data_IF_687568739197
#
_entry.id   IF_687568739197
#
_cell.length_a   1.000
_cell.length_b   1.000
_cell.length_c   1.000
_cell.angle_alpha   90.00
_cell.angle_beta   90.00
_cell.angle_gamma   90.00
#
_symmetry.space_group_name_H-M   'P 1'
#
loop_
_entity.id
_entity.type
_entity.pdbx_description
1 polymer ?
#
# COMPACT_ATOMS: atom_id res chain seq x y z
N UNK A 1 -16.30 8.12 21.89
CA UNK A 1 -14.89 7.04 21.09
C UNK A 1 -15.47 6.66 19.90
N UNK A 2 -14.62 6.75 18.84
CA UNK A 2 -15.26 6.16 17.24
C UNK A 2 -14.46 5.07 17.85
N UNK A 3 -15.32 3.79 17.21
CA UNK A 3 -14.85 2.75 17.44
C UNK A 3 -13.52 2.14 16.40
N UNK A 4 -12.81 1.29 16.76
CA UNK A 4 -11.61 0.92 16.02
C UNK A 4 -12.09 0.42 14.77
N UNK A 5 -11.57 0.59 13.90
CA UNK A 5 -11.36 0.34 12.34
C UNK A 5 -10.82 -1.26 12.59
N UNK A 6 -12.10 -1.94 11.66
CA UNK A 6 -12.04 -3.65 11.74
C UNK A 6 -11.18 -3.58 10.37
N UNK A 7 -11.05 -2.97 9.35
CA UNK A 7 -10.02 -2.61 8.13
C UNK A 7 -9.15 -2.81 8.44
N UNK A 8 -8.62 -1.46 9.67
CA UNK A 8 -7.36 -0.90 9.68
C UNK A 8 -6.47 -1.65 10.79
N UNK A 9 -7.29 -2.38 11.64
CA UNK A 9 -7.06 -2.94 13.18
C UNK A 9 -6.62 -4.79 13.09
N UNK A 10 -7.65 -5.57 12.31
CA UNK A 10 -7.61 -6.74 12.29
C UNK A 10 -7.43 -7.14 10.87
N UNK A 11 -6.45 -8.38 10.74
CA UNK A 11 -6.19 -9.37 9.79
C UNK A 11 -7.19 -10.09 9.76
N UNK A 12 -7.45 -10.59 8.55
CA UNK A 12 -8.28 -11.38 7.97
C UNK A 12 -7.84 -12.62 8.73
N UNK A 13 -8.30 -13.92 9.37
CA UNK A 13 -7.69 -14.72 9.56
C UNK A 13 -9.06 -16.18 9.53
N UNK A 14 -8.37 -17.62 9.00
CA UNK A 14 -9.51 -18.76 9.22
C UNK A 14 -8.63 -19.41 9.76
N UNK A 15 -10.04 -19.37 10.64
CA UNK A 15 -10.08 -20.26 12.00
C UNK A 15 -10.02 -21.35 12.02
N UNK A 16 -9.17 -22.41 12.87
CA UNK A 16 -8.90 -23.55 12.65
C UNK A 16 -10.19 -24.22 14.33
N UNK A 17 -10.68 -23.69 14.66
CA UNK A 17 -11.81 -24.03 15.20
C UNK A 17 -13.02 -24.11 14.89
N UNK A 18 -13.73 -25.50 15.41
CA UNK A 18 -15.18 -25.50 14.34
C UNK A 18 -16.45 -23.81 14.36
N UNK A 19 -16.47 -24.18 13.04
CA UNK A 19 -17.50 -22.64 12.56
C UNK A 19 -18.42 -23.25 11.66
N UNK A 20 -19.54 -22.60 11.37
CA UNK A 20 -20.49 -22.06 10.63
C UNK A 20 -19.94 -21.73 9.26
N UNK A 21 -20.71 -22.08 8.18
CA UNK A 21 -20.22 -21.62 6.64
C UNK A 21 -21.50 -21.25 6.21
N UNK A 22 -21.82 -20.19 6.04
CA UNK A 22 -22.45 -19.64 5.03
C UNK A 22 -22.36 -19.21 3.56
N UNK A 23 -22.90 -20.20 2.66
CA UNK A 23 -22.19 -19.95 1.25
C UNK A 23 -23.67 -19.25 0.54
N UNK A 24 -23.18 -18.17 -0.41
CA UNK A 24 -24.07 -17.37 -0.76
C UNK A 24 -23.89 -17.09 -2.41
N UNK A 25 -24.58 -17.06 -3.23
CA UNK A 25 -24.64 -17.28 -4.78
C UNK A 25 -25.43 -16.97 -5.26
N UNK A 26 -25.91 -16.08 -6.67
CA UNK A 26 -27.71 -16.09 -7.08
C UNK A 26 -27.15 -17.40 -8.10
N UNK A 27 -26.13 -17.60 -8.63
CA UNK A 27 -26.09 -18.63 -9.84
C UNK A 27 -27.07 -20.63 -9.66
N UNK A 28 -27.77 -21.01 -9.86
CA UNK A 28 -28.60 -22.30 -9.30
C UNK A 28 -27.28 -23.19 -9.53
N UNK A 29 -26.75 -23.20 -10.71
CA UNK A 29 -25.65 -24.13 -11.26
C UNK A 29 -24.84 -24.33 -10.00
N UNK A 30 -24.03 -22.68 -9.57
CA UNK A 30 -23.03 -23.06 -8.50
C UNK A 30 -23.29 -23.24 -7.10
N UNK A 31 -24.33 -22.87 -6.86
CA UNK A 31 -25.35 -23.96 -5.69
C UNK A 31 -25.00 -25.38 -5.87
N UNK A 32 -26.10 -25.71 -6.67
CA UNK A 32 -25.62 -27.17 -6.89
C UNK A 32 -24.60 -28.02 -6.88
N UNK A 33 -23.03 -27.24 -7.52
CA UNK A 33 -21.65 -27.63 -7.14
C UNK A 33 -21.65 -27.37 -6.36
N UNK A 34 -21.88 -26.54 -4.97
CA UNK A 34 -21.46 -26.47 -4.09
C UNK A 34 -22.29 -28.01 -2.98
N UNK A 35 -23.33 -28.21 -3.07
CA UNK A 35 -24.25 -29.00 -2.49
C UNK A 35 -23.65 -30.13 -2.62
N UNK A 36 -23.52 -30.51 -4.60
CA UNK A 36 -22.66 -31.98 -4.93
C UNK A 36 -21.37 -31.78 -4.23
N UNK A 37 -21.00 -31.21 -3.59
CA UNK A 37 -19.32 -30.97 -3.38
C UNK A 37 -19.47 -31.43 -1.81
N UNK A 38 -20.38 -30.74 -1.29
CA UNK A 38 -21.01 -31.06 0.20
C UNK A 38 -21.53 -32.63 0.83
N UNK A 39 -21.61 -33.14 -0.13
CA UNK A 39 -23.01 -34.74 -0.06
C UNK A 39 -21.64 -35.44 -0.43
N UNK A 40 -20.65 -35.46 -1.81
CA UNK A 40 -19.70 -36.26 -1.51
C UNK A 40 -18.73 -36.38 -0.19
N UNK A 41 -18.90 -35.10 0.21
CA UNK A 41 -17.83 -34.88 1.54
C UNK A 41 -18.36 -35.58 2.99
N UNK A 42 -19.92 -36.12 2.93
CA UNK A 42 -20.68 -36.07 4.14
C UNK A 42 -20.56 -34.72 5.29
N UNK A 43 -20.85 -33.66 4.72
CA UNK A 43 -21.20 -32.55 5.55
C UNK A 43 -22.93 -32.51 4.94
N UNK A 44 -22.96 -31.89 6.56
CA UNK A 44 -24.31 -32.02 6.60
C UNK A 44 -25.28 -30.65 6.13
N UNK A 45 -25.51 -29.74 5.51
CA UNK A 45 -25.89 -28.93 5.18
C UNK A 45 -27.48 -28.55 5.43
N UNK A 46 -27.88 -26.68 5.67
CA UNK A 46 -29.27 -26.51 5.35
C UNK A 46 -29.46 -25.83 4.14
N UNK A 47 -30.60 -26.19 2.98
CA UNK A 47 -30.50 -25.24 1.96
C UNK A 47 -31.74 -24.38 2.71
N UNK A 48 -30.95 -22.94 2.63
CA UNK A 48 -31.65 -21.65 2.91
C UNK A 48 -32.43 -21.23 1.29
N UNK A 49 -33.22 -20.25 1.57
CA UNK A 49 -33.77 -19.54 0.06
C UNK A 49 -32.76 -18.90 -0.25
N UNK A 50 -31.95 -18.41 0.30
CA UNK A 50 -30.84 -17.57 -0.29
C UNK A 50 -29.56 -18.02 0.22
N UNK A 51 -29.12 -19.07 -0.07
CA UNK A 51 -27.67 -19.72 0.39
C UNK A 51 -27.72 -21.40 1.00
N UNK A 52 -26.64 -21.47 1.41
CA UNK A 52 -26.17 -22.94 2.05
C UNK A 52 -25.48 -22.49 2.96
N UNK A 53 -25.91 -23.49 4.01
CA UNK A 53 -25.48 -22.92 5.55
C UNK A 53 -25.39 -24.26 5.75
N UNK A 54 -23.48 -24.49 6.73
CA UNK A 54 -23.39 -25.95 6.86
C UNK A 54 -22.38 -25.39 8.12
N UNK A 55 -21.88 -26.64 9.08
CA UNK A 55 -20.78 -26.51 9.70
C UNK A 55 -19.86 -27.21 9.34
N UNK A 56 -18.47 -26.74 9.78
CA UNK A 56 -17.09 -26.98 9.61
C UNK A 56 -16.30 -27.32 11.10
N UNK A 57 -15.93 -28.42 11.15
CA UNK A 57 -15.28 -28.89 12.37
C UNK A 57 -13.51 -27.87 12.21
N UNK A 58 -13.03 -27.49 11.11
CA UNK A 58 -11.62 -26.99 10.46
C UNK A 58 -12.29 -26.26 9.40
N UNK A 59 -12.67 -24.68 9.15
CA UNK A 59 -12.44 -24.06 7.91
C UNK A 59 -11.47 -23.99 7.07
N UNK A 60 -10.46 -23.79 7.43
CA UNK A 60 -9.08 -23.98 6.68
C UNK A 60 -8.98 -25.37 5.84
N UNK A 61 -9.01 -26.07 6.82
CA UNK A 61 -8.85 -28.08 5.79
C UNK A 61 -10.29 -27.94 5.19
N UNK A 62 -11.34 -27.12 5.69
CA UNK A 62 -12.68 -27.12 4.89
C UNK A 62 -12.49 -26.88 3.48
N UNK A 63 -11.94 -25.57 3.12
CA UNK A 63 -11.41 -24.62 1.94
C UNK A 63 -10.10 -25.31 1.83
N UNK A 64 -9.21 -25.70 2.11
CA UNK A 64 -8.27 -26.56 1.10
C UNK A 64 -8.62 -27.80 0.25
N UNK A 65 -10.11 -28.56 0.97
CA UNK A 65 -9.80 -29.54 0.07
C UNK A 65 -11.54 -28.99 -0.73
N UNK A 66 -11.86 -28.24 -0.50
CA UNK A 66 -13.23 -27.52 -1.89
C UNK A 66 -12.52 -26.54 -2.97
N UNK A 67 -10.86 -26.21 -2.24
CA UNK A 67 -10.36 -25.83 -3.53
C UNK A 67 -9.78 -26.82 -4.31
N UNK A 68 -9.18 -28.12 -3.67
CA UNK A 68 -8.61 -29.49 -4.04
C UNK A 68 -9.53 -29.88 -4.88
N UNK A 69 -10.54 -30.47 -4.79
CA UNK A 69 -11.81 -31.63 -5.52
C UNK A 69 -12.44 -30.81 -5.91
N UNK A 70 -13.18 -29.21 -5.77
CA UNK A 70 -14.08 -28.87 -6.83
C UNK A 70 -13.06 -27.81 -7.63
N UNK A 71 -13.35 -28.18 -9.14
CA UNK A 71 -13.05 -27.06 -10.09
C UNK A 71 -13.82 -25.99 -10.57
N UNK A 72 -13.52 -24.64 -10.17
CA UNK A 72 -14.10 -23.52 -10.13
C UNK A 72 -13.01 -22.64 -10.76
N UNK A 73 -13.82 -22.34 -12.20
CA UNK A 73 -13.40 -21.12 -12.97
C UNK A 73 -12.83 -19.75 -12.14
N UNK A 74 -12.12 -18.82 -12.57
CA UNK A 74 -12.52 -17.26 -12.11
C UNK A 74 -13.15 -17.09 -11.77
N UNK A 75 -14.44 -16.73 -12.58
CA UNK A 75 -15.38 -16.14 -12.57
C UNK A 75 -16.88 -16.97 -11.58
N UNK A 76 -16.62 -18.08 -11.63
CA UNK A 76 -17.09 -18.51 -10.58
C UNK A 76 -16.90 -18.41 -9.03
N UNK A 77 -15.03 -18.34 -9.03
CA UNK A 77 -14.66 -18.02 -7.48
C UNK A 77 -15.27 -16.89 -7.00
N UNK A 78 -15.47 -16.14 -8.15
CA UNK A 78 -15.62 -14.07 -7.32
C UNK A 78 -17.25 -14.22 -7.59
N UNK A 79 -17.90 -15.64 -8.00
CA UNK A 79 -19.79 -14.94 -7.88
C UNK A 79 -20.01 -15.89 -6.67
N UNK A 80 -19.34 -16.44 -6.08
CA UNK A 80 -19.30 -17.76 -4.92
C UNK A 80 -19.38 -16.50 -3.26
N UNK A 81 -19.50 -16.32 -3.04
CA UNK A 81 -19.42 -15.55 -1.38
C UNK A 81 -19.67 -16.31 -0.48
N UNK A 82 -18.60 -16.61 0.65
CA UNK A 82 -18.91 -16.85 2.08
C UNK A 82 -18.68 -15.60 2.98
N UNK A 83 -19.15 -16.43 4.41
CA UNK A 83 -18.89 -15.86 5.55
C UNK A 83 -19.06 -17.04 6.80
N UNK A 84 -18.19 -16.36 7.69
CA UNK A 84 -17.96 -17.34 9.04
C UNK A 84 -18.91 -16.96 9.75
N UNK A 85 -19.48 -17.66 10.51
CA UNK A 85 -20.41 -17.61 11.51
C UNK A 85 -20.06 -18.52 12.75
N UNK A 86 -20.37 -18.07 13.93
CA UNK A 86 -20.57 -18.99 15.39
C UNK A 86 -21.07 -19.65 15.19
N UNK A 87 -20.78 -20.87 16.27
CA UNK A 87 -21.67 -21.90 16.05
C UNK A 87 -23.45 -21.55 16.65
N UNK A 88 -24.39 -21.88 15.93
CA UNK A 88 -25.44 -22.03 16.14
C UNK A 88 -26.04 -20.50 16.03
N UNK A 89 -25.34 -20.13 15.33
CA UNK A 89 -25.62 -18.58 14.56
C UNK A 89 -26.43 -18.65 13.44
N UNK A 90 -27.51 -18.18 13.20
CA UNK A 90 -27.74 -17.82 11.33
C UNK A 90 -27.20 -16.62 11.08
N UNK A 91 -27.32 -16.76 9.64
CA UNK A 91 -26.70 -15.68 9.14
C UNK A 91 -27.98 -14.28 9.03
N UNK A 92 -27.29 -12.92 9.08
CA UNK A 92 -28.33 -12.09 9.44
C UNK A 92 -28.49 -10.68 8.42
N UNK A 93 -28.51 -9.90 8.13
CA UNK A 93 -27.86 -8.34 7.45
C UNK A 93 -26.69 -7.97 7.82
N UNK A 94 -26.54 -8.07 9.88
CA UNK A 94 -24.83 -7.87 9.75
C UNK A 94 -24.25 -8.07 9.21
N UNK A 95 -23.72 -9.74 8.91
CA UNK A 95 -22.95 -10.64 8.21
C UNK A 95 -22.52 -10.08 6.73
N UNK A 96 -23.97 -9.82 6.42
CA UNK A 96 -23.50 -9.10 4.85
C UNK A 96 -22.06 -8.68 4.44
N UNK A 97 -21.65 -7.62 5.41
CA UNK A 97 -20.63 -7.20 5.87
C UNK A 97 -19.37 -7.46 5.55
N UNK A 98 -19.23 -8.55 5.83
CA UNK A 98 -18.57 -9.74 6.45
C UNK A 98 -18.11 -10.49 5.03
N UNK A 99 -19.27 -10.68 4.17
CA UNK A 99 -19.28 -11.50 3.22
C UNK A 99 -17.89 -11.27 1.79
N UNK A 100 -16.95 -12.81 1.67
CA UNK A 100 -16.35 -12.07 0.82
C UNK A 100 -16.20 -13.12 -0.38
N UNK A 101 -15.95 -12.70 -1.68
CA UNK A 101 -15.84 -13.69 -2.62
C UNK A 101 -15.07 -14.96 -2.51
N UNK A 102 -14.95 -16.40 -2.68
CA UNK A 102 -14.22 -17.71 -2.18
C UNK A 102 -12.89 -17.01 -3.26
N UNK A 103 -13.41 -16.75 -4.06
CA UNK A 103 -11.62 -15.82 -4.54
C UNK A 103 -10.59 -15.19 -3.59
N UNK A 104 -11.26 -14.77 -2.41
CA UNK A 104 -10.73 -14.14 -1.33
C UNK A 104 -10.17 -15.16 -0.44
N UNK A 105 -10.90 -15.76 -0.04
CA UNK A 105 -11.02 -17.27 0.85
C UNK A 105 -9.78 -17.76 0.31
N UNK A 106 -9.62 -18.42 -1.12
CA UNK A 106 -8.58 -19.16 -1.38
C UNK A 106 -7.34 -18.18 -1.66
N UNK A 107 -7.45 -17.08 -1.60
CA UNK A 107 -6.11 -16.08 -1.87
C UNK A 107 -5.76 -16.21 -0.21
N UNK A 108 -6.41 -16.25 0.47
CA UNK A 108 -6.07 -16.07 2.21
C UNK A 108 -5.64 -17.34 2.74
N UNK A 109 -5.87 -18.30 2.07
CA UNK A 109 -5.00 -19.83 2.35
C UNK A 109 -3.72 -19.72 1.88
N UNK A 110 -3.49 -18.78 0.96
CA UNK A 110 -2.24 -18.85 0.16
C UNK A 110 -1.14 -17.85 0.41
N UNK A 111 -1.94 -17.01 1.24
CA UNK A 111 -1.36 -15.88 1.83
C UNK A 111 -0.91 -15.73 2.91
N UNK A 112 -0.29 -17.03 3.50
CA UNK A 112 0.25 -17.13 4.32
C UNK A 112 1.17 -17.07 5.22
N UNK A 113 2.56 -16.90 4.00
CA UNK A 113 4.03 -15.92 4.08
C UNK A 113 3.38 -14.53 4.36
N UNK A 114 2.43 -13.85 3.93
CA UNK A 114 2.06 -12.30 4.25
C UNK A 114 1.54 -11.92 5.50
N UNK A 115 0.55 -12.84 5.55
CA UNK A 115 -0.20 -13.15 7.26
C UNK A 115 0.67 -12.82 7.88
N UNK A 116 2.01 -13.68 7.98
CA UNK A 116 2.82 -14.15 9.15
C UNK A 116 3.32 -12.98 9.35
N UNK A 117 4.09 -12.63 7.97
CA UNK A 117 4.81 -11.24 8.50
C UNK A 117 3.79 -9.57 9.12
N UNK A 118 2.81 -9.65 8.98
CA UNK A 118 1.78 -8.49 9.51
C UNK A 118 1.45 -9.11 10.75
N UNK A 119 0.99 -9.81 11.22
CA UNK A 119 0.87 -10.43 12.49
C UNK A 119 1.94 -10.64 13.24
N UNK A 120 3.06 -11.00 13.00
CA UNK A 120 4.29 -10.75 13.49
C UNK A 120 5.19 -9.40 13.70
N UNK A 121 4.55 -8.48 12.89
CA UNK A 121 4.96 -7.27 12.40
C UNK A 121 6.15 -7.18 12.28
N UNK A 122 6.89 -8.46 11.20
CA UNK A 122 8.14 -8.18 10.69
C UNK A 122 8.41 -7.40 9.29
N UNK A 123 7.54 -5.96 9.30
CA UNK A 123 7.87 -5.03 8.25
C UNK A 123 9.09 -4.33 8.67
N UNK A 124 9.53 -3.77 7.79
CA UNK A 124 11.23 -3.06 7.80
C UNK A 124 11.44 -2.02 6.74
N UNK A 125 12.32 -0.97 6.99
CA UNK A 125 12.64 -0.10 6.32
C UNK A 125 14.11 -0.14 5.22
N UNK A 126 14.09 0.21 4.27
CA UNK A 126 15.50 0.79 3.55
C UNK A 126 15.01 1.86 3.07
N UNK A 127 16.01 2.39 3.68
CA UNK A 127 16.36 3.94 2.95
C UNK A 127 17.28 4.45 1.95
N UNK A 128 16.66 5.05 1.06
CA UNK A 128 17.29 5.89 0.01
C UNK A 128 17.39 7.17 0.12
N UNK A 129 18.53 7.51 -0.09
CA UNK A 129 19.21 8.68 0.54
C UNK A 129 18.83 9.65 -0.85
N UNK A 130 18.29 10.86 -0.37
CA UNK A 130 18.26 12.17 -1.18
C UNK A 130 18.98 13.24 -0.96
N UNK A 131 19.31 13.60 -1.80
CA UNK A 131 20.73 14.42 -2.23
C UNK A 131 20.36 16.00 -2.78
N UNK A 132 21.38 16.69 -2.42
CA UNK A 132 21.10 18.54 -2.84
C UNK A 132 22.23 18.10 -3.79
N UNK A 133 22.72 19.45 -4.47
CA UNK A 133 23.40 19.33 -5.59
C UNK A 133 24.82 19.81 -5.24
N UNK A 134 25.20 19.66 -4.19
CA UNK A 134 26.33 19.66 -3.41
C UNK A 134 26.90 18.12 -2.62
N UNK A 135 25.64 17.26 -3.26
CA UNK A 135 25.76 15.80 -2.62
C UNK A 135 25.66 15.54 -1.47
N UNK A 136 25.66 16.14 -0.48
CA UNK A 136 24.93 16.68 0.75
C UNK A 136 23.55 16.10 1.11
N UNK A 137 23.29 14.83 1.83
CA UNK A 137 22.42 13.99 2.21
C UNK A 137 21.79 15.20 2.67
N UNK A 138 19.91 15.53 2.46
CA UNK A 138 19.10 15.72 3.44
C UNK A 138 17.94 14.83 3.86
N UNK A 139 18.17 13.56 2.98
CA UNK A 139 16.54 13.24 3.79
C UNK A 139 16.88 12.04 2.57
N UNK A 140 15.85 10.67 3.30
CA UNK A 140 15.30 9.69 2.79
C UNK A 140 14.25 9.11 2.28
N UNK A 141 13.71 8.30 1.38
CA UNK A 141 13.17 7.48 1.26
C UNK A 141 12.96 6.42 2.21
N UNK A 142 11.67 6.10 2.47
CA UNK A 142 11.65 5.24 3.33
C UNK A 142 10.50 3.88 2.63
N UNK A 143 11.72 3.10 1.97
CA UNK A 143 11.47 2.10 1.21
C UNK A 143 10.61 0.31 2.15
N UNK A 144 9.88 0.23 2.00
CA UNK A 144 9.10 -1.18 2.84
C UNK A 144 9.79 -2.56 2.09
N UNK A 145 9.78 -3.11 3.12
CA UNK A 145 10.27 -4.48 2.73
C UNK A 145 9.82 -5.27 3.91
N UNK A 146 9.01 -6.53 3.67
CA UNK A 146 8.96 -7.64 4.25
C UNK A 146 10.19 -8.27 4.90
N UNK A 147 9.70 -9.25 6.19
CA UNK A 147 11.15 -9.64 6.29
C UNK A 147 9.97 -11.42 6.92
N UNK A 148 11.08 -12.32 6.11
CA UNK A 148 10.60 -13.82 6.38
C UNK A 148 11.07 -14.49 7.57
N UNK A 149 10.37 -15.91 8.42
CA UNK A 149 10.84 -16.24 9.24
C UNK A 149 12.95 -16.35 9.49
N UNK A 150 12.79 -16.70 8.05
CA UNK A 150 14.49 -16.89 7.79
C UNK A 150 15.46 -15.62 7.90
N UNK A 151 14.53 -15.14 7.79
CA UNK A 151 15.10 -13.52 7.77
C UNK A 151 15.57 -13.23 6.17
N UNK A 152 15.04 -13.73 5.58
CA UNK A 152 15.22 -12.87 4.18
C UNK A 152 14.03 -12.02 3.97
N UNK A 153 14.61 -11.52 2.68
CA UNK A 153 13.62 -9.80 2.33
C UNK A 153 12.65 -10.26 1.49
N UNK A 154 11.70 -9.77 1.76
CA UNK A 154 10.31 -9.61 0.46
C UNK A 154 10.12 -7.92 0.02
N UNK A 155 9.82 -8.52 -1.43
CA UNK A 155 9.90 -6.85 -1.90
C UNK A 155 8.66 -6.60 -2.03
N UNK A 156 8.27 -5.04 -1.81
CA UNK A 156 6.90 -3.94 -1.76
C UNK A 156 6.07 -4.61 -2.47
N UNK A 157 6.58 -5.14 -3.36
CA UNK A 157 5.45 -5.44 -5.34
C UNK A 157 4.29 -6.77 -4.25
N UNK A 158 5.53 -7.89 -3.99
CA UNK A 158 4.75 -8.98 -3.42
C UNK A 158 3.58 -8.54 -2.34
N UNK A 159 4.22 -7.78 -1.42
CA UNK A 159 3.13 -7.45 0.00
C UNK A 159 2.11 -6.62 -0.40
N UNK A 160 1.88 -5.69 -1.37
CA UNK A 160 1.27 -4.85 -1.98
C UNK A 160 -0.19 -5.52 -2.77
N UNK A 161 1.19 -6.88 -3.98
CA UNK A 161 -0.39 -7.94 -4.48
C UNK A 161 -1.31 -8.72 -3.85
N UNK A 162 -0.22 -9.11 -2.68
CA UNK A 162 -1.70 -9.34 -1.83
C UNK A 162 -1.97 -9.22 -0.81
N UNK A 163 -1.41 -7.81 -0.54
CA UNK A 163 -2.74 -7.27 0.31
C UNK A 163 -4.05 -6.87 -1.05
N UNK A 164 -4.06 -6.59 -1.96
CA UNK A 164 -5.14 -6.11 -2.87
C UNK A 164 -6.26 -7.60 -2.61
N UNK A 165 -5.68 -8.75 -3.42
CA UNK A 165 -5.92 -10.32 -3.25
C UNK A 165 -6.78 -10.72 -1.83
N UNK A 166 -6.25 -10.25 -0.89
CA UNK A 166 -6.31 -10.98 0.67
C UNK A 166 -7.36 -9.57 1.24
N UNK A 167 -8.00 -8.32 0.11
CA UNK A 167 -8.39 -7.20 0.96
C UNK A 167 -7.55 -6.63 2.71
N UNK A 168 -6.58 -6.50 2.56
CA UNK A 168 -5.98 -6.37 3.51
C UNK A 168 -4.67 -4.95 2.97
N UNK A 169 -5.24 -4.10 1.92
CA UNK A 169 -4.31 -2.96 1.71
C UNK A 169 -4.72 -2.08 2.51
N UNK A 170 -5.76 -1.65 3.43
CA UNK A 170 -5.75 -0.77 4.30
C UNK A 170 -4.76 -0.58 5.58
N UNK A 171 -4.57 -2.20 6.44
CA UNK A 171 -3.79 -2.57 7.10
C UNK A 171 -2.57 -2.76 6.72
N UNK A 172 -2.34 -3.18 5.79
CA UNK A 172 -0.50 -3.05 5.13
C UNK A 172 -0.14 -1.70 4.88
N UNK A 173 -1.54 -0.40 4.40
CA UNK A 173 -0.98 0.86 4.42
C UNK A 173 -0.72 1.27 5.61
N UNK A 174 -1.20 1.10 6.94
CA UNK A 174 -1.30 1.98 7.69
C UNK A 174 0.06 1.33 8.89
N UNK A 175 0.07 0.07 8.39
CA UNK A 175 1.59 -0.66 9.06
C UNK A 175 2.80 -0.04 8.48
N UNK A 176 2.97 -0.17 6.78
CA UNK A 176 4.11 0.81 6.66
C UNK A 176 3.95 2.46 6.87
N UNK A 177 3.33 2.86 6.70
CA UNK A 177 3.49 4.88 7.56
C UNK A 177 3.99 4.50 9.04
N UNK A 178 3.43 3.42 9.73
CA UNK A 178 3.79 3.54 11.01
C UNK A 178 5.49 3.25 11.33
N UNK A 179 5.56 1.94 10.75
CA UNK A 179 7.26 1.27 10.79
C UNK A 179 8.11 2.33 10.24
N UNK A 180 7.89 3.12 8.99
CA UNK A 180 8.59 3.88 8.34
C UNK A 180 8.84 4.92 9.75
N UNK A 181 7.97 5.90 10.42
CA UNK A 181 8.08 6.80 11.10
C UNK A 181 9.12 6.59 12.75
N UNK A 182 8.60 4.70 12.85
CA UNK A 182 9.60 4.22 14.09
C UNK A 182 10.86 4.00 13.87
N UNK A 183 11.02 3.51 12.69
CA UNK A 183 12.19 3.43 11.89
C UNK A 183 13.31 4.36 11.83
N UNK A 184 12.74 5.11 11.47
CA UNK A 184 13.78 6.82 10.93
C UNK A 184 13.68 7.08 12.09
N UNK A 185 12.88 7.51 13.97
CA UNK A 185 13.35 7.93 14.68
C UNK A 185 14.09 6.66 15.17
N UNK A 186 14.30 5.98 15.32
CA UNK A 186 14.92 4.85 15.98
C UNK A 186 16.60 4.99 15.08
N UNK A 187 16.32 5.75 13.89
CA UNK A 187 17.62 5.68 13.37
C UNK A 187 18.24 6.90 13.07
N UNK A 188 17.71 7.70 13.93
CA UNK A 188 17.94 9.10 14.67
C UNK A 188 17.77 10.19 13.08
N UNK A 189 16.60 9.97 12.38
CA UNK A 189 16.58 10.79 11.18
C UNK A 189 15.34 11.89 11.08
N UNK A 190 15.11 12.08 12.36
CA UNK A 190 14.21 13.30 13.13
C UNK A 190 14.27 14.84 12.17
N UNK A 191 16.08 15.26 12.53
CA UNK A 191 16.27 15.95 11.58
C UNK A 191 16.41 16.09 10.39
N UNK A 192 16.14 15.33 9.55
CA UNK A 192 16.16 14.88 8.27
C UNK A 192 14.79 14.85 7.43
N UNK A 193 14.66 15.19 5.87
CA UNK A 193 13.45 15.16 5.28
C UNK A 193 13.09 13.19 5.21
N UNK A 194 11.69 12.78 5.39
CA UNK A 194 11.59 11.49 5.19
C UNK A 194 10.75 11.37 5.03
N UNK A 195 10.53 10.83 3.76
CA UNK A 195 9.53 10.60 2.30
C UNK A 195 8.74 9.08 2.75
N UNK A 196 7.50 9.09 2.68
CA UNK A 196 6.80 7.91 2.94
C UNK A 196 5.71 8.00 2.26
N UNK A 197 5.87 6.69 1.41
CA UNK A 197 4.49 6.50 0.47
C UNK A 197 3.39 5.92 1.19
N UNK A 198 1.67 6.62 0.72
CA UNK A 198 0.83 6.12 1.51
C UNK A 198 0.25 5.96 -0.01
N UNK A 199 -1.01 4.75 0.20
CA UNK A 199 -2.06 4.80 -0.66
C UNK A 199 -3.46 5.44 -0.71
N UNK A 200 -3.84 6.28 -0.95
CA UNK A 200 -5.29 7.49 -0.83
C UNK A 200 -6.48 6.48 -0.61
N UNK A 201 -6.28 5.59 -1.62
CA UNK A 201 -7.86 3.84 -1.85
C UNK A 201 -7.79 3.87 -0.28
N UNK A 202 -6.63 3.66 0.13
CA UNK A 202 -6.65 2.92 1.53
C UNK A 202 -7.10 4.14 2.57
N UNK A 203 -7.65 5.51 2.30
CA UNK A 203 -7.88 6.24 3.22
C UNK A 203 -9.57 6.50 2.79
N UNK A 204 -10.39 6.06 3.89
CA UNK A 204 -11.61 6.19 4.18
C UNK A 204 -11.95 7.93 4.40
N UNK A 205 -11.74 8.09 6.27
CA UNK A 205 -12.19 9.23 6.48
C UNK A 205 -10.59 9.66 6.78
N UNK A 206 -9.44 10.56 6.48
CA UNK A 206 -8.52 10.99 6.85
C UNK A 206 -8.35 11.45 8.26
N UNK A 207 -9.30 11.90 8.95
CA UNK A 207 -9.04 12.10 10.45
C UNK A 207 -8.90 10.95 11.51
N UNK A 208 -9.54 9.59 10.71
CA UNK A 208 -9.69 8.62 11.55
C UNK A 208 -9.17 7.70 11.45
N UNK A 209 -8.41 7.39 9.97
CA UNK A 209 -7.24 6.59 8.96
C UNK A 209 -6.00 6.79 9.82
N UNK A 210 -5.51 8.26 9.73
CA UNK A 210 -4.32 8.91 10.10
C UNK A 210 -3.89 9.28 11.37
N UNK A 211 -4.98 9.08 12.16
CA UNK A 211 -4.44 9.52 13.55
C UNK A 211 -3.49 8.79 14.01
N UNK A 212 -3.28 7.31 13.83
CA UNK A 212 -1.97 6.45 14.49
C UNK A 212 -0.38 7.26 13.65
N UNK A 213 -0.43 7.16 12.56
CA UNK A 213 0.26 7.99 12.07
C UNK A 213 1.14 9.18 12.60
N UNK A 214 -0.06 10.21 12.57
CA UNK A 214 0.40 11.70 13.06
C UNK A 214 0.43 11.45 14.30
N UNK A 215 -0.50 10.65 15.51
CA UNK A 215 0.16 11.00 16.70
C UNK A 215 1.89 10.39 16.79
N UNK A 216 1.92 8.96 16.14
CA UNK A 216 3.70 8.44 16.21
C UNK A 216 4.55 9.86 15.43
N UNK A 217 4.00 10.72 15.06
CA UNK A 217 5.07 11.46 14.45
C UNK A 217 5.17 12.32 15.91
N UNK A 218 4.25 12.75 16.10
CA UNK A 218 4.49 14.13 17.88
C UNK A 218 5.07 13.00 18.64
N UNK A 219 4.85 12.02 18.77
CA UNK A 219 5.46 11.27 20.04
C UNK A 219 6.56 11.06 19.74
N UNK A 220 7.33 10.85 18.86
CA UNK A 220 8.75 10.78 18.68
C UNK A 220 9.25 11.79 18.14
N UNK A 221 8.45 12.90 18.40
CA UNK A 221 9.26 14.34 18.40
C UNK A 221 9.81 14.66 16.83
N UNK A 222 9.45 14.41 15.63
CA UNK A 222 9.51 14.70 14.90
C UNK A 222 8.94 16.17 14.57
N UNK A 223 9.38 16.90 13.69
CA UNK A 223 9.40 18.09 12.79
C UNK A 223 8.27 17.87 12.64
N UNK A 224 7.24 17.51 12.05
CA UNK A 224 6.02 17.38 11.25
C UNK A 224 6.14 17.84 9.63
N UNK A 225 6.81 19.23 9.71
CA UNK A 225 7.20 19.36 7.84
C UNK A 225 8.74 18.74 7.24
N UNK A 226 9.02 17.90 8.26
CA UNK A 226 10.02 16.71 7.89
C UNK A 226 9.95 15.17 7.08
N UNK A 227 8.49 15.06 7.31
CA UNK A 227 7.89 14.16 7.22
C UNK A 227 6.97 14.36 5.69
N UNK A 228 6.93 13.79 4.50
CA UNK A 228 6.60 13.97 3.32
C UNK A 228 6.03 12.54 3.29
N UNK A 229 4.69 12.77 2.90
CA UNK A 229 3.63 11.70 2.36
C UNK A 229 3.74 12.09 0.88
N UNK A 230 4.10 10.90 0.08
CA UNK A 230 3.87 10.83 -1.02
C UNK A 230 3.05 9.98 -1.60
N UNK A 231 2.53 10.51 -2.61
CA UNK A 231 1.28 9.92 -3.83
C UNK A 231 1.46 9.21 -4.91
N UNK A 232 1.59 8.58 -5.04
CA UNK A 232 2.05 8.24 -6.81
C UNK A 232 0.70 8.34 -7.65
N UNK A 233 1.25 8.40 -8.75
CA UNK A 233 0.04 8.85 -10.13
C UNK A 233 -0.57 7.52 -10.53
N UNK A 234 -0.03 7.13 -10.75
CA UNK A 234 -0.20 5.56 -11.03
C UNK A 234 -1.28 4.83 -10.38
N UNK A 235 -2.05 5.29 -9.17
CA UNK A 235 -3.01 4.81 -8.44
C UNK A 235 -4.50 5.54 -9.09
N UNK A 236 -5.10 4.91 -10.10
CA UNK A 236 -6.15 5.14 -10.32
C UNK A 236 -7.54 6.15 -9.63
N UNK A 237 -6.84 6.91 -9.13
CA UNK A 237 -7.75 8.10 -8.38
C UNK A 237 -8.47 8.24 -8.74
N UNK A 238 -9.79 7.83 -8.67
CA UNK A 238 -11.24 8.09 -9.22
C UNK A 238 -12.17 9.46 -8.70
N UNK A 239 -10.87 9.70 -7.69
CA UNK A 239 -11.89 10.86 -6.57
C UNK A 239 -10.82 11.66 -6.19
N UNK A 240 -10.61 12.76 -7.27
CA UNK A 240 -9.38 13.53 -7.15
C UNK A 240 -10.21 14.74 -6.05
N UNK A 241 -11.05 14.69 -5.37
CA UNK A 241 -11.95 15.42 -4.02
C UNK A 241 -11.19 14.72 -3.20
N UNK A 242 -11.40 13.13 -3.20
CA UNK A 242 -10.82 12.63 -1.61
C UNK A 242 -9.85 12.48 -1.67
N UNK A 243 -8.65 12.55 -2.82
CA UNK A 243 -7.52 13.24 -2.59
C UNK A 243 -6.62 14.17 -1.98
N UNK A 244 -7.66 15.08 -2.24
CA UNK A 244 -7.27 16.32 -1.89
C UNK A 244 -7.42 17.02 -0.61
N UNK A 245 -8.99 15.94 -0.18
CA UNK A 245 -9.09 16.48 1.55
C UNK A 245 -7.99 15.50 2.59
N UNK A 246 -7.51 14.19 1.51
CA UNK A 246 -6.65 13.70 2.53
C UNK A 246 -5.28 14.34 2.64
N UNK A 247 -4.73 15.11 1.55
CA UNK A 247 -3.75 15.71 1.54
C UNK A 247 -3.53 16.97 2.42
N UNK A 248 -4.63 17.66 2.03
CA UNK A 248 -5.01 18.78 3.03
C UNK A 248 -5.00 18.57 4.56
N UNK A 249 -5.66 17.54 4.66
CA UNK A 249 -5.42 16.92 6.26
C UNK A 249 -4.21 16.58 6.90
N UNK A 250 -2.94 15.99 6.03
CA UNK A 250 -1.84 15.85 6.19
C UNK A 250 -1.33 17.05 6.32
N UNK A 251 -0.85 18.36 5.84
CA UNK A 251 -1.05 19.98 5.41
C UNK A 251 -1.39 20.93 6.98
N UNK A 252 -2.92 20.22 7.27
CA UNK A 252 -2.94 20.99 8.30
C UNK A 252 -2.71 20.21 9.52
N UNK A 253 -2.31 19.30 9.42
CA UNK A 253 -1.24 18.44 10.93
C UNK A 253 0.24 19.22 10.78
N UNK A 254 0.91 19.90 9.63
CA UNK A 254 2.18 20.50 9.33
C UNK A 254 3.01 19.76 8.71
N UNK A 255 2.28 18.30 7.95
CA UNK A 255 2.86 17.24 6.77
C UNK A 255 2.90 18.14 6.12
N UNK A 256 3.89 17.78 4.98
CA UNK A 256 4.35 18.12 3.45
C UNK A 256 3.98 16.70 2.85
N UNK A 257 3.51 17.17 1.28
CA UNK A 257 3.27 16.13 0.48
C UNK A 257 3.85 16.24 -0.93
N UNK A 258 4.17 15.34 -1.47
CA UNK A 258 4.55 14.70 -2.99
C UNK A 258 3.53 14.38 -3.91
N UNK A 259 3.93 14.72 -4.93
CA UNK A 259 3.54 14.22 -6.34
C UNK A 259 4.71 13.66 -6.48
N UNK A 260 4.36 11.88 -6.66
CA UNK A 260 5.60 11.27 -7.29
C UNK A 260 5.10 10.65 -8.46
N UNK A 261 6.34 9.85 -9.52
CA UNK A 261 6.32 9.93 -10.97
C UNK A 261 6.02 10.57 -11.88
N UNK A 262 5.80 11.91 -11.58
CA UNK A 262 5.51 13.18 -12.70
C UNK A 262 6.16 13.07 -13.99
N UNK A 263 5.24 13.37 -15.06
CA UNK A 263 6.38 13.23 -16.31
C UNK A 263 5.96 12.00 -17.27
N UNK A 264 5.18 11.17 -17.37
CA UNK A 264 4.99 9.77 -17.92
C UNK A 264 3.07 9.63 -18.36
N UNK A 265 2.30 10.67 -17.68
CA UNK A 265 0.78 10.66 -18.00
C UNK A 265 0.76 12.03 -18.00
N UNK A 266 -0.70 12.07 -18.94
CA UNK A 266 -1.34 13.72 -18.77
C UNK A 266 -2.00 14.17 -17.58
N UNK A 267 -2.11 12.99 -16.49
CA UNK A 267 -3.02 13.44 -15.34
C UNK A 267 -1.98 13.93 -14.44
N UNK A 268 -0.60 13.64 -14.45
CA UNK A 268 0.39 14.70 -13.65
C UNK A 268 -0.09 16.36 -13.29
N UNK A 269 -0.10 16.78 -14.88
CA UNK A 269 -0.42 17.76 -14.44
C UNK A 269 -1.87 18.76 -13.71
N UNK A 270 -2.62 18.66 -14.17
CA UNK A 270 -4.18 18.31 -13.34
C UNK A 270 -3.90 18.22 -12.04
N UNK A 271 -3.32 16.63 -11.43
CA UNK A 271 -2.83 16.58 -10.28
C UNK A 271 -2.10 17.76 -9.86
N UNK A 272 -1.13 18.45 -10.44
CA UNK A 272 -0.26 19.57 -9.89
C UNK A 272 -0.98 20.54 -9.25
N UNK A 273 -1.77 21.13 -10.55
CA UNK A 273 -2.98 22.20 -10.22
C UNK A 273 -3.77 21.72 -9.28
N UNK A 274 -4.30 20.87 -8.76
CA UNK A 274 -5.52 20.52 -8.08
C UNK A 274 -5.28 20.34 -6.70
N UNK A 275 -3.67 19.47 -6.19
CA UNK A 275 -3.07 19.09 -5.13
C UNK A 275 -1.69 20.16 -4.19
N UNK A 276 -1.67 20.73 -5.54
CA UNK A 276 -0.71 22.31 -4.90
C UNK A 276 0.30 21.50 -3.84
N UNK A 277 1.10 20.32 -4.33
CA UNK A 277 2.22 19.60 -3.15
C UNK A 277 3.08 20.49 -2.72
N UNK A 278 3.78 20.03 -2.31
CA UNK A 278 5.09 21.02 -1.68
C UNK A 278 6.25 20.52 -2.30
N UNK A 279 6.06 18.75 -3.00
CA UNK A 279 7.43 18.23 -3.87
C UNK A 279 6.90 17.86 -4.99
N UNK A 280 7.52 17.70 -6.11
CA UNK A 280 6.92 16.99 -7.43
C UNK A 280 8.45 16.26 -7.38
N UNK A 281 8.18 14.84 -7.69
CA UNK A 281 8.99 13.60 -8.23
C UNK A 281 9.12 14.01 -9.36
N UNK A 282 10.12 14.07 -10.09
CA UNK A 282 10.01 13.65 -11.34
C UNK A 282 10.77 12.45 -11.93
N UNK A 283 9.47 11.57 -12.58
CA UNK A 283 9.61 10.34 -12.87
C UNK A 283 11.46 9.85 -13.77
N UNK A 284 11.50 8.44 -13.41
CA UNK A 284 13.11 7.99 -14.25
C UNK A 284 13.08 8.12 -15.89
N UNK A 285 12.15 8.12 -16.28
CA UNK A 285 11.34 7.78 -17.39
C UNK A 285 12.14 9.39 -18.52
N UNK A 286 11.68 10.38 -17.91
CA UNK A 286 12.05 11.76 -18.12
C UNK A 286 13.67 11.91 -17.72
N UNK A 287 13.96 11.47 -16.13
CA UNK A 287 15.81 11.59 -16.76
C UNK A 287 16.22 10.78 -17.12
N UNK A 288 15.81 9.67 -17.66
CA UNK A 288 17.04 9.06 -18.31
C UNK A 288 17.09 9.32 -19.55
N UNK A 289 18.45 9.83 -19.67
CA UNK A 289 19.07 10.09 -20.50
C UNK A 289 18.77 11.32 -21.18
N UNK A 290 18.50 12.20 -20.29
CA UNK A 290 17.84 13.36 -20.46
C UNK A 290 18.73 14.36 -21.32
N UNK A 291 20.60 14.05 -21.35
CA UNK A 291 21.36 14.88 -22.09
C UNK A 291 21.36 14.67 -22.93
N UNK A 292 20.08 13.77 -23.84
CA UNK A 292 20.63 13.48 -25.12
C UNK A 292 19.10 14.01 -25.81
N UNK A 293 18.50 14.18 -24.66
CA UNK A 293 16.71 13.74 -25.50
C UNK A 293 16.38 15.48 -25.04
N UNK A 294 16.26 16.73 -26.66
CA UNK A 294 15.82 17.70 -26.21
C UNK A 294 14.30 17.80 -26.11
N UNK A 295 13.38 16.69 -25.99
CA UNK A 295 11.78 16.72 -26.14
C UNK A 295 11.69 16.56 -24.08
N UNK A 296 12.82 15.58 -23.55
CA UNK A 296 12.65 15.56 -22.33
C UNK A 296 13.03 17.07 -21.37
N UNK A 297 14.48 17.37 -22.08
CA UNK A 297 14.92 18.93 -21.49
C UNK A 297 13.78 19.47 -21.74
N UNK A 298 13.23 19.26 -22.26
CA UNK A 298 12.05 20.62 -23.01
C UNK A 298 10.65 20.57 -21.60
N UNK A 299 10.41 19.30 -21.44
CA UNK A 299 9.25 18.87 -20.17
C UNK A 299 10.08 19.72 -18.82
N UNK A 300 10.97 18.77 -18.47
CA UNK A 300 11.59 19.09 -17.53
C UNK A 300 11.90 20.81 -17.27
N UNK A 301 12.21 21.98 -18.58
CA UNK A 301 12.22 22.96 -18.41
C UNK A 301 10.34 23.77 -17.97
N UNK A 302 10.18 23.25 -18.60
CA UNK A 302 8.48 23.43 -18.09
C UNK A 302 7.71 23.41 -16.67
N UNK A 303 8.42 22.10 -16.08
CA UNK A 303 8.21 21.87 -14.54
C UNK A 303 9.10 22.88 -14.22
N UNK A 304 10.39 23.15 -14.27
CA UNK A 304 11.08 23.87 -13.48
C UNK A 304 10.42 25.14 -13.44
N UNK A 305 10.11 25.91 -14.30
CA UNK A 305 9.10 27.05 -14.35
C UNK A 305 7.75 27.25 -13.72
N UNK A 306 7.14 25.87 -14.07
CA UNK A 306 5.74 25.83 -12.61
C UNK A 306 6.05 25.61 -11.21
N UNK A 307 7.25 24.95 -10.97
CA UNK A 307 7.47 24.99 -9.67
C UNK A 307 8.39 25.81 -9.12
N UNK A 308 9.20 26.49 -9.28
CA UNK A 308 9.52 27.80 -9.11
C UNK A 308 8.65 28.88 -9.01
N UNK A 309 7.64 29.03 -9.90
CA UNK A 309 6.80 30.04 -9.86
C UNK A 309 5.40 29.72 -9.00
N UNK A 310 5.26 28.24 -8.19
CA UNK A 310 4.30 28.15 -7.24
C UNK A 310 5.15 27.92 -6.01
N UNK A 311 6.55 27.93 -5.86
CA UNK A 311 7.42 27.51 -4.07
C UNK A 311 7.25 25.79 -4.14
N UNK A 312 7.20 25.13 -5.24
CA UNK A 312 7.08 23.53 -4.81
C UNK A 312 8.71 22.94 -5.12
N UNK A 313 9.46 22.51 -4.44
CA UNK A 313 10.57 22.16 -4.93
C UNK A 313 10.80 20.78 -5.63
N UNK A 314 11.46 20.69 -6.50
CA UNK A 314 11.73 19.27 -7.34
C UNK A 314 12.59 18.43 -7.34
N UNK A 315 12.29 17.20 -7.14
CA UNK A 315 13.38 15.91 -6.85
C UNK A 315 13.43 15.35 -8.41
N UNK A 316 14.14 15.44 -8.42
CA UNK A 316 15.20 14.16 -9.97
C UNK A 316 14.90 12.81 -9.38
N UNK A 317 13.91 11.80 -9.93
CA UNK A 317 14.37 10.46 -9.59
C UNK A 317 15.02 9.38 -10.34
N UNK A 318 16.13 8.33 -10.14
CA UNK A 318 16.31 7.53 -11.06
C UNK A 318 17.49 8.03 -11.58
N UNK A 319 18.54 8.67 -10.86
CA UNK A 319 19.38 9.38 -11.25
C UNK A 319 20.82 8.57 -11.94
N UNK A 320 21.21 7.53 -13.06
CA UNK A 320 22.18 6.55 -13.16
C UNK A 320 23.33 6.96 -13.94
N UNK A 321 23.43 8.34 -14.43
CA UNK A 321 24.58 8.44 -15.02
C UNK A 321 25.12 9.96 -14.61
N UNK A 322 26.54 10.48 -14.58
CA UNK A 322 26.67 11.53 -14.15
C UNK A 322 26.41 12.80 -14.77
N UNK A 323 26.18 12.58 -16.20
CA UNK A 323 25.66 13.35 -17.03
C UNK A 323 24.36 13.62 -17.00
N UNK A 324 23.51 12.52 -16.29
CA UNK A 324 21.87 13.20 -15.97
C UNK A 324 21.72 13.97 -14.85
N UNK A 325 22.56 13.78 -13.73
CA UNK A 325 22.92 14.69 -12.79
C UNK A 325 23.49 16.34 -13.22
N UNK A 326 24.60 15.92 -13.89
CA UNK A 326 25.60 16.92 -14.29
C UNK A 326 24.61 18.45 -14.93
N UNK A 327 23.45 17.88 -15.81
CA UNK A 327 22.53 18.11 -16.92
C UNK A 327 21.12 19.15 -16.00
N UNK A 328 20.70 18.49 -14.88
CA UNK A 328 19.71 18.50 -13.71
C UNK A 328 20.23 19.26 -13.09
N UNK A 329 21.56 19.54 -12.07
CA UNK A 329 21.91 20.23 -11.06
C UNK A 329 21.99 21.82 -10.41
N UNK A 330 21.57 22.35 -11.82
CA UNK A 330 20.84 23.71 -11.51
C UNK A 330 19.69 23.69 -12.12
N UNK A 331 19.03 23.13 -12.20
CA UNK A 331 17.69 22.93 -12.65
C UNK A 331 16.27 22.58 -11.34
N UNK A 332 17.28 21.65 -10.50
CA UNK A 332 16.48 20.87 -9.75
C UNK A 332 16.70 21.12 -8.86
N UNK A 333 15.88 21.25 -7.14
CA UNK A 333 15.74 21.25 -5.92
C UNK A 333 16.74 19.82 -5.31
N UNK A 334 16.39 18.76 -5.67
CA UNK A 334 17.18 17.09 -5.20
C UNK A 334 17.29 15.83 -5.86
N UNK A 335 17.90 15.28 -5.43
CA UNK A 335 18.41 14.25 -6.30
C UNK A 335 18.28 12.70 -6.09
N UNK A 336 18.00 12.29 -6.45
CA UNK A 336 17.76 10.44 -5.85
C UNK A 336 18.28 9.75 -6.99
N UNK A 337 18.92 8.46 -7.16
CA UNK A 337 19.32 7.60 -7.91
C UNK A 337 20.31 6.58 -7.30
N UNK A 338 20.78 5.64 -7.67
CA UNK A 338 21.52 4.41 -7.92
C UNK A 338 23.06 5.24 -8.62
N UNK A 339 23.31 6.06 -9.00
CA UNK A 339 24.42 7.20 -9.37
C UNK A 339 25.06 7.79 -7.66
N UNK A 340 24.17 7.60 -6.90
CA UNK A 340 24.15 8.32 -5.63
C UNK A 340 24.50 6.92 -4.65
N UNK A 341 23.21 6.47 -4.59
CA UNK A 341 23.64 4.96 -3.49
C UNK A 341 22.19 4.15 -3.70
N UNK A 342 22.53 2.95 -3.59
CA UNK A 342 21.42 2.00 -3.69
C UNK A 342 20.69 2.32 -2.21
N UNK A 343 19.18 2.10 -2.32
CA UNK A 343 18.38 1.44 -1.04
C UNK A 343 18.97 0.58 0.01
N UNK A 344 19.45 0.74 1.63
CA UNK A 344 19.90 0.45 2.56
C UNK A 344 19.28 0.38 3.98
N UNK A 345 19.37 -0.97 4.74
CA UNK A 345 18.59 -0.91 5.64
C UNK A 345 19.37 0.03 7.00
N UNK A 346 20.65 0.39 6.31
CA UNK A 346 20.80 1.70 7.41
C UNK A 346 21.14 3.02 6.40
N UNK A 347 20.27 3.96 7.23
CA UNK A 347 20.08 5.36 6.33
C UNK A 347 21.86 5.76 5.92
N UNK A 348 22.20 6.14 4.52
CA UNK A 348 22.90 6.57 3.91
C UNK A 348 23.23 8.15 4.93
N UNK A 349 24.04 8.56 5.64
CA UNK A 349 24.40 9.70 5.93
C UNK A 349 25.28 10.73 5.35
N UNK A 350 25.93 10.10 4.45
CA UNK A 350 27.28 11.21 3.69
C UNK A 350 27.76 9.64 2.44
N UNK A 351 27.76 10.69 1.12
CA UNK A 351 27.98 9.98 0.53
C UNK A 351 29.40 9.83 0.18
N UNK A 352 30.07 8.33 0.25
CA UNK A 352 31.51 8.21 -0.29
C UNK A 352 31.77 8.18 -1.57
N UNK A 353 31.82 9.26 -2.25
CA UNK A 353 32.45 8.69 -3.73
C UNK A 353 33.36 8.08 -3.89
N UNK A 354 33.76 6.59 -4.91
CA UNK A 354 34.51 6.20 -4.63
C UNK A 354 35.29 6.59 -6.47
#
# INVERSE_FOLDING_TARGET
MISKCKKCELLPCIPEEPMQLFFLTAHPLLSQKIKDFLKTHMVNYEDLEEGILFQVYNPREFLTKLKKDLNLSEPELKDISLVLLNLNEMPTFKHFRDLRPLATWYELLEATEYLEVLENKRLTVYFHPIVEKDLRVVGQECLIRGVRADGSIIPPAFLFEKAEKTQTLFYLDRACREVSIKTAAVKGLKDQLIFINFIPTSIYDPKFCLQTTIKWAYQLEFNPSNVIFEVVESQKVTDIKHLSNVLEYYKMNGFRVALDDVGTGYASLEMLVKLRPNFVKIDREIVRDIHQDTLKQSIVKALVQICKENDILLLAEGIEKEEEFSYLKDAVDYFQGFYFAKPNPEPIRRLTMN
#
